data_IF_748971830093
#
_entry.id   IF_748971830093
#
_cell.length_a   1.000
_cell.length_b   1.000
_cell.length_c   1.000
_cell.angle_alpha   90.00
_cell.angle_beta   90.00
_cell.angle_gamma   90.00
#
_symmetry.space_group_name_H-M   'P 1'
#
loop_
_entity.id
_entity.type
_entity.pdbx_description
1 polymer ?
#
# COMPACT_ATOMS: atom_id res chain seq x y z
N UNK A 1 38.10 -2.16 22.10
CA UNK A 1 36.85 -1.31 22.05
C UNK A 1 36.03 -1.71 20.55
N UNK A 2 35.27 -2.08 20.31
CA UNK A 2 34.61 -1.92 18.89
C UNK A 2 33.90 -0.91 18.41
N UNK A 3 34.14 0.50 17.76
CA UNK A 3 33.33 1.39 17.70
C UNK A 3 31.94 0.94 17.03
N UNK A 4 30.64 1.28 17.80
CA UNK A 4 29.68 1.49 17.12
C UNK A 4 29.13 1.77 15.74
N UNK A 5 28.81 1.02 15.19
CA UNK A 5 28.34 1.21 13.51
C UNK A 5 27.76 2.99 13.37
N UNK A 6 28.77 4.30 13.21
CA UNK A 6 27.93 5.11 12.89
C UNK A 6 27.00 5.39 12.06
N UNK A 7 25.86 5.41 12.73
CA UNK A 7 24.62 5.00 12.07
C UNK A 7 23.98 6.50 11.88
N UNK A 8 24.88 7.04 10.48
CA UNK A 8 24.79 8.19 9.82
C UNK A 8 23.43 7.95 8.88
N UNK A 9 22.00 7.27 9.64
CA UNK A 9 21.27 8.01 8.84
C UNK A 9 20.92 9.30 8.71
N UNK A 10 21.43 9.39 7.67
CA UNK A 10 21.85 11.47 7.11
C UNK A 10 20.27 11.30 7.35
N UNK A 11 19.75 12.41 8.48
CA UNK A 11 18.48 13.00 8.86
C UNK A 11 17.46 13.43 7.90
N UNK A 12 18.13 13.43 6.46
CA UNK A 12 18.23 13.87 5.32
C UNK A 12 16.75 13.15 4.60
N UNK A 13 16.89 11.89 4.65
CA UNK A 13 16.05 11.27 3.77
C UNK A 13 14.79 11.03 4.55
N UNK A 14 15.02 10.76 6.12
CA UNK A 14 13.72 10.94 6.91
C UNK A 14 12.89 12.18 7.19
N UNK A 15 13.85 13.63 7.06
CA UNK A 15 13.02 14.95 6.77
C UNK A 15 12.47 15.35 5.64
N UNK A 16 12.73 14.36 4.48
CA UNK A 16 11.48 14.35 3.44
C UNK A 16 10.48 13.41 3.53
N UNK A 17 10.27 12.29 3.68
CA UNK A 17 9.49 11.56 4.14
C UNK A 17 8.33 12.21 5.19
N UNK A 18 9.47 13.10 6.09
CA UNK A 18 8.05 13.70 6.86
C UNK A 18 7.37 14.38 6.14
N UNK A 19 7.77 14.93 5.31
CA UNK A 19 6.52 16.02 3.94
C UNK A 19 5.64 14.90 3.57
N UNK A 20 5.84 13.77 3.27
CA UNK A 20 5.03 12.68 2.74
C UNK A 20 4.03 11.71 3.91
N UNK A 21 4.58 12.09 4.91
CA UNK A 21 4.06 11.46 6.01
C UNK A 21 2.47 11.32 6.41
N UNK A 22 1.86 12.97 6.02
CA UNK A 22 0.67 13.25 5.99
C UNK A 22 0.28 12.88 4.59
N UNK A 23 -0.57 12.26 3.65
CA UNK A 23 -1.13 12.64 2.01
C UNK A 23 -1.65 13.82 2.33
N UNK A 24 -1.66 14.35 0.86
CA UNK A 24 -2.51 16.04 1.18
C UNK A 24 -3.95 16.07 1.30
N UNK A 25 -4.26 16.92 1.82
CA UNK A 25 -5.55 16.89 2.06
C UNK A 25 -6.23 16.34 0.72
N UNK A 26 -7.42 15.32 1.42
CA UNK A 26 -8.70 14.32 0.57
C UNK A 26 -9.30 15.53 -0.81
N UNK A 27 -8.58 16.48 -0.67
CA UNK A 27 -8.42 17.54 -1.57
C UNK A 27 -8.51 17.31 -3.38
N UNK A 28 -9.78 17.12 -3.99
CA UNK A 28 -9.80 16.99 -5.41
C UNK A 28 -9.32 15.84 -6.00
N UNK A 29 -8.52 14.64 -6.06
CA UNK A 29 -8.07 13.59 -6.42
C UNK A 29 -9.35 12.81 -5.90
N UNK A 30 -10.24 12.36 -5.99
CA UNK A 30 -10.87 11.83 -5.67
C UNK A 30 -10.95 9.90 -5.55
N UNK A 31 -10.59 9.95 -6.94
CA UNK A 31 -10.33 8.69 -7.55
C UNK A 31 -9.63 7.62 -7.47
N UNK A 32 -8.68 8.38 -6.88
CA UNK A 32 -7.11 7.67 -6.22
C UNK A 32 -7.81 6.54 -4.98
N UNK A 33 -8.80 7.58 -3.74
CA UNK A 33 -9.14 6.89 -2.86
C UNK A 33 -10.10 6.22 -2.54
N UNK A 34 -10.95 6.34 -3.67
CA UNK A 34 -12.16 5.83 -4.11
C UNK A 34 -11.49 4.46 -4.73
N UNK A 35 -11.13 4.47 -5.55
CA UNK A 35 -10.46 2.63 -5.69
C UNK A 35 -10.09 1.96 -4.53
N UNK A 36 -9.91 2.21 -3.46
CA UNK A 36 -9.47 0.99 -1.59
C UNK A 36 -11.33 0.85 -2.17
N UNK A 37 -12.06 1.82 -2.02
CA UNK A 37 -13.44 0.72 -1.32
C UNK A 37 -13.95 0.20 -2.45
N UNK A 38 -13.70 0.70 -3.93
CA UNK A 38 -13.95 -0.11 -4.77
C UNK A 38 -13.42 -1.60 -4.80
N UNK A 39 -12.19 -1.58 -4.45
CA UNK A 39 -12.00 -2.97 -4.30
C UNK A 39 -11.99 -3.88 -3.02
N UNK A 40 -12.10 -3.03 -1.68
CA UNK A 40 -13.14 -3.54 -0.55
C UNK A 40 -14.36 -4.19 -0.88
N UNK A 41 -15.50 -3.04 -1.54
CA UNK A 41 -16.93 -3.61 -1.80
C UNK A 41 -16.29 -4.76 -3.12
N UNK A 42 -16.12 -5.13 -4.12
CA UNK A 42 -15.47 -5.93 -4.31
C UNK A 42 -15.09 -7.34 -4.02
N UNK A 43 -14.44 -6.99 -3.09
CA UNK A 43 -13.81 -8.27 -2.45
C UNK A 43 -14.73 -9.11 -2.02
N UNK A 44 -16.17 -8.41 -1.34
CA UNK A 44 -17.08 -8.90 -0.68
C UNK A 44 -17.98 -9.67 -1.66
N UNK A 45 -18.29 -9.64 -3.12
CA UNK A 45 -18.46 -10.51 -3.70
C UNK A 45 -17.52 -11.81 -4.18
N UNK A 46 -16.34 -11.03 -3.94
CA UNK A 46 -15.40 -12.28 -4.82
C UNK A 46 -15.08 -13.78 -3.56
N UNK A 47 -15.40 -13.36 -2.32
CA UNK A 47 -15.60 -13.99 -0.99
C UNK A 47 -16.39 -14.89 -1.40
N UNK A 48 -17.21 -14.34 -2.11
CA UNK A 48 -18.71 -15.84 -2.41
C UNK A 48 -18.28 -16.95 -3.04
N UNK A 49 -17.69 -16.54 -3.84
CA UNK A 49 -16.73 -17.50 -4.69
C UNK A 49 -15.71 -18.15 -4.19
N UNK A 50 -15.30 -17.86 -3.12
CA UNK A 50 -13.92 -18.39 -2.59
C UNK A 50 -13.11 -17.72 -3.17
N UNK A 51 -12.85 -16.81 -3.95
CA UNK A 51 -11.82 -15.57 -4.59
C UNK A 51 -11.19 -15.26 -3.50
N UNK A 52 -10.30 -14.38 -3.74
CA UNK A 52 -9.69 -13.38 -2.87
C UNK A 52 -9.13 -12.34 -4.05
N UNK A 53 -9.14 -11.15 -3.83
CA UNK A 53 -8.63 -10.10 -4.46
C UNK A 53 -7.48 -9.73 -4.68
N UNK A 54 -6.44 -10.67 -3.92
CA UNK A 54 -4.76 -11.03 -4.41
C UNK A 54 -4.90 -11.70 -5.29
N UNK A 55 -5.92 -12.64 -6.22
CA UNK A 55 -5.47 -13.63 -7.06
C UNK A 55 -5.76 -12.57 -8.07
N UNK A 56 -6.40 -11.58 -8.42
CA UNK A 56 -7.03 -10.71 -9.23
C UNK A 56 -6.24 -9.08 -10.03
N UNK A 57 -5.87 -9.45 -11.07
CA UNK A 57 -5.22 -8.84 -11.85
C UNK A 57 -5.73 -7.40 -11.99
N UNK A 58 -5.92 -6.32 -11.65
CA UNK A 58 -7.03 -4.85 -12.17
C UNK A 58 -5.85 -3.93 -12.35
N UNK A 59 -6.29 -3.62 -13.91
CA UNK A 59 -5.45 -2.60 -14.54
C UNK A 59 -5.35 -1.59 -14.15
N UNK A 60 -4.82 -0.37 -13.94
CA UNK A 60 -4.45 1.04 -13.66
C UNK A 60 -6.08 1.89 -14.65
N UNK A 61 -6.41 1.83 -16.02
CA UNK A 61 -7.22 2.27 -16.58
C UNK A 61 -8.73 1.76 -15.88
N UNK A 62 -9.03 0.55 -15.33
CA UNK A 62 -10.36 0.18 -15.16
C UNK A 62 -10.00 0.95 -13.31
N UNK A 63 -9.02 1.23 -12.42
CA UNK A 63 -9.26 1.59 -11.13
C UNK A 63 -9.63 3.22 -11.40
N UNK A 64 -10.01 4.11 -12.56
CA UNK A 64 -10.37 5.32 -13.03
C UNK A 64 -11.96 5.13 -12.81
N UNK A 65 -12.26 4.21 -13.08
CA UNK A 65 -13.56 3.78 -13.52
C UNK A 65 -14.80 3.85 -12.32
N UNK A 66 -16.39 4.56 -12.56
CA UNK A 66 -17.41 4.67 -11.37
C UNK A 66 -17.39 3.15 -10.81
N UNK A 67 -18.00 2.93 -9.73
CA UNK A 67 -17.94 1.79 -9.27
C UNK A 67 -18.69 0.63 -9.59
N UNK A 68 -20.06 0.98 -10.50
CA UNK A 68 -20.50 -0.15 -11.05
C UNK A 68 -19.62 -0.98 -12.17
N UNK A 69 -18.90 0.14 -13.42
CA UNK A 69 -18.03 -0.16 -14.09
C UNK A 69 -16.83 -0.84 -13.91
N UNK A 70 -16.51 -0.48 -12.64
CA UNK A 70 -15.45 -1.30 -12.43
C UNK A 70 -15.46 -2.41 -11.90
N UNK A 71 -16.97 -2.55 -10.92
CA UNK A 71 -17.16 -4.05 -10.39
C UNK A 71 -17.41 -4.90 -12.16
N UNK A 72 -18.26 -4.73 -12.43
CA UNK A 72 -18.70 -5.36 -13.97
C UNK A 72 -16.95 -5.54 -14.97
N UNK A 73 -16.06 -4.84 -15.19
CA UNK A 73 -14.81 -5.15 -15.63
C UNK A 73 -14.16 -5.74 -14.83
N UNK A 74 -14.34 -6.33 -13.47
CA UNK A 74 -13.62 -7.24 -12.53
C UNK A 74 -14.24 -8.52 -12.72
N UNK A 75 -15.24 -8.36 -12.38
CA UNK A 75 -16.11 -10.24 -12.68
C UNK A 75 -16.36 -10.55 -13.93
N UNK A 76 -16.59 -9.77 -15.23
CA UNK A 76 -16.67 -10.30 -16.18
C UNK A 76 -14.87 -10.73 -16.58
N UNK A 77 -14.39 -10.18 -16.14
CA UNK A 77 -12.78 -10.58 -16.52
C UNK A 77 -12.67 -12.00 -15.45
N UNK A 78 -13.52 -12.61 -14.70
CA UNK A 78 -12.85 -13.35 -13.52
C UNK A 78 -14.17 -14.37 -14.41
N UNK A 79 -15.23 -14.53 -15.18
CA UNK A 79 -16.08 -14.95 -15.50
C UNK A 79 -17.31 -15.32 -14.48
N UNK A 80 -17.44 -13.99 -13.30
CA UNK A 80 -18.04 -14.09 -12.06
C UNK A 80 -19.67 -13.64 -13.35
N UNK A 81 -20.75 -14.73 -12.67
CA UNK A 81 -21.80 -14.19 -12.95
C UNK A 81 -22.27 -12.76 -12.21
N UNK A 82 -23.03 -11.73 -13.55
CA UNK A 82 -23.31 -10.31 -12.96
C UNK A 82 -24.84 -10.01 -12.64
N UNK A 83 -24.91 -10.95 -12.38
CA UNK A 83 -26.63 -11.27 -11.38
C UNK A 83 -26.42 -11.14 -9.80
N UNK A 84 -25.25 -11.22 -9.66
CA UNK A 84 -25.08 -11.00 -8.17
C UNK A 84 -24.56 -9.81 -7.63
N UNK A 85 -24.58 -9.13 -8.80
CA UNK A 85 -23.58 -7.54 -8.68
C UNK A 85 -25.04 -6.59 -8.94
N UNK A 86 -26.51 -6.87 -9.74
CA UNK A 86 -27.51 -6.49 -10.15
C UNK A 86 -28.33 -6.84 -8.31
N UNK A 87 -28.24 -8.26 -8.33
CA UNK A 87 -29.06 -8.43 -6.92
C UNK A 87 -28.91 -7.86 -5.92
N UNK A 88 -27.69 -7.24 -5.77
CA UNK A 88 -27.10 -6.70 -4.73
C UNK A 88 -26.71 -5.41 -4.67
N UNK A 89 -27.67 -4.74 -6.10
CA UNK A 89 -26.78 -3.63 -6.30
C UNK A 89 -27.25 -2.22 -5.32
N UNK A 90 -27.81 -2.33 -4.64
CA UNK A 90 -28.18 -0.69 -4.10
C UNK A 90 -27.05 -0.76 -2.64
N UNK A 91 -27.28 -1.85 -2.12
CA UNK A 91 -26.37 -2.40 -0.58
C UNK A 91 -24.88 -1.92 -1.77
N UNK A 92 -24.34 -3.17 -2.18
CA UNK A 92 -23.12 -2.62 -3.14
C UNK A 92 -22.56 -0.95 -3.36
N UNK A 93 -23.82 -0.59 -3.98
CA UNK A 93 -23.30 1.00 -4.35
C UNK A 93 -23.32 1.49 -3.00
N UNK A 94 -24.48 1.78 -2.15
CA UNK A 94 -24.29 2.01 -0.26
C UNK A 94 -22.79 2.14 0.10
N UNK A 95 -22.43 1.03 0.31
CA UNK A 95 -20.99 0.75 0.93
C UNK A 95 -19.81 1.27 -0.38
N UNK A 96 -19.95 1.04 -1.41
CA UNK A 96 -18.29 2.06 -2.38
C UNK A 96 -19.27 3.86 -1.96
N UNK A 97 -20.26 4.33 -1.69
CA UNK A 97 -20.08 6.03 -1.19
C UNK A 97 -19.76 5.68 0.44
N UNK A 98 -19.52 4.81 1.05
CA UNK A 98 -18.18 4.87 2.33
C UNK A 98 -17.04 5.13 2.07
N UNK A 99 -16.64 5.72 0.94
CA UNK A 99 -15.28 5.51 0.92
C UNK A 99 -14.36 6.42 1.61
N UNK A 100 -15.09 7.36 2.69
CA UNK A 100 -14.62 8.03 3.46
C UNK A 100 -13.71 7.36 4.67
N UNK A 101 -14.33 6.40 4.95
CA UNK A 101 -13.79 5.86 6.46
C UNK A 101 -12.66 4.79 6.01
N UNK A 102 -13.34 4.09 4.89
CA UNK A 102 -11.86 3.61 4.05
C UNK A 102 -10.66 4.31 3.71
N UNK A 103 -10.59 5.49 3.14
CA UNK A 103 -10.07 6.74 3.25
C UNK A 103 -9.13 6.86 4.18
N UNK A 104 -9.64 7.09 5.65
CA UNK A 104 -9.05 7.36 6.62
C UNK A 104 -8.23 5.77 7.48
N UNK A 105 -8.48 4.62 7.16
CA UNK A 105 -7.71 3.69 7.06
C UNK A 105 -6.60 3.27 6.22
N UNK A 106 -6.76 4.05 4.83
CA UNK A 106 -5.50 3.61 4.02
C UNK A 106 -4.77 4.65 4.55
N UNK A 107 -5.17 5.82 4.71
CA UNK A 107 -4.27 6.84 5.34
C UNK A 107 -3.71 6.77 6.36
N UNK A 108 -4.39 6.40 7.74
CA UNK A 108 -3.33 5.44 9.02
C UNK A 108 -2.40 4.32 8.30
N UNK A 109 -2.87 3.37 7.14
CA UNK A 109 -1.79 2.36 6.87
C UNK A 109 -0.46 3.25 6.40
N UNK A 110 -0.66 4.30 5.19
CA UNK A 110 0.17 4.67 4.68
C UNK A 110 1.03 5.61 5.51
N UNK A 111 0.82 6.56 6.46
CA UNK A 111 1.16 7.07 7.71
C UNK A 111 2.17 5.75 8.38
N UNK A 112 1.73 4.66 8.80
CA UNK A 112 2.48 4.05 9.95
C UNK A 112 3.50 3.10 8.92
N UNK A 113 3.26 2.94 7.84
CA UNK A 113 4.06 2.18 6.90
C UNK A 113 5.91 2.51 6.79
N UNK A 114 5.97 3.71 6.70
CA UNK A 114 7.25 4.26 7.02
C UNK A 114 8.09 3.58 8.51
N UNK A 115 7.49 4.22 9.36
CA UNK A 115 7.96 3.74 10.73
C UNK A 115 8.03 1.72 10.74
N UNK A 116 7.11 1.37 10.15
CA UNK A 116 7.18 -0.43 10.49
C UNK A 116 8.35 -0.73 9.40
N UNK A 117 8.60 -0.30 8.51
CA UNK A 117 9.72 -0.69 7.28
C UNK A 117 10.99 0.11 8.24
N UNK A 118 11.16 0.95 8.47
CA UNK A 118 12.82 1.50 9.58
C UNK A 118 13.07 0.34 10.72
N UNK A 119 11.32 0.03 11.54
CA UNK A 119 11.82 -0.92 12.32
C UNK A 119 12.36 -2.18 12.10
N UNK A 120 11.73 -2.57 10.90
CA UNK A 120 12.43 -3.77 9.99
C UNK A 120 13.75 -3.99 9.95
N UNK A 121 14.12 -2.74 9.32
CA UNK A 121 15.61 -2.01 8.44
C UNK A 121 15.94 -2.46 9.40
N UNK A 122 15.50 -1.22 10.68
CA UNK A 122 16.58 -1.67 12.34
C UNK A 122 17.14 -2.53 12.87
N UNK A 123 15.97 -3.79 13.19
CA UNK A 123 15.88 -5.04 13.65
C UNK A 123 17.08 -5.95 12.22
N UNK A 124 17.21 -5.75 11.16
CA UNK A 124 18.09 -6.50 10.92
C UNK A 124 19.55 -6.14 10.60
N UNK A 125 19.67 -4.88 10.73
CA UNK A 125 20.99 -4.12 11.17
C UNK A 125 21.67 -4.59 12.22
N UNK A 126 20.99 -4.60 13.32
CA UNK A 126 21.34 -4.80 14.67
C UNK A 126 21.44 -6.47 14.78
N UNK A 127 20.84 -7.59 13.82
CA UNK A 127 21.30 -8.83 14.12
C UNK A 127 22.20 -9.10 13.02
N UNK A 128 22.89 -8.74 11.76
CA UNK A 128 23.85 -8.72 11.08
C UNK A 128 25.02 -8.05 12.06
N UNK A 129 24.92 -6.67 12.41
CA UNK A 129 26.09 -6.41 13.89
C UNK A 129 26.51 -7.23 14.61
N UNK A 130 25.42 -7.62 15.50
CA UNK A 130 25.97 -8.80 16.56
C UNK A 130 26.14 -9.97 16.10
N UNK A 131 26.05 -10.58 14.99
CA UNK A 131 27.09 -11.81 14.06
C UNK A 131 27.90 -11.18 13.30
N UNK A 132 28.77 -10.08 13.99
CA UNK A 132 30.05 -9.63 13.73
C UNK A 132 30.28 -9.25 11.76
N UNK A 133 29.06 -8.71 10.99
CA UNK A 133 29.26 -8.63 9.63
C UNK A 133 29.54 -6.97 9.77
N UNK A 134 30.58 -6.94 8.97
CA UNK A 134 30.07 -5.14 8.43
C UNK A 134 29.37 -4.82 8.33
N UNK A 135 28.48 -4.01 8.23
CA UNK A 135 26.76 -3.66 7.89
C UNK A 135 27.10 -2.26 7.62
N UNK A 136 26.24 -1.73 6.43
CA UNK A 136 26.04 -0.54 5.87
C UNK A 136 24.44 -0.41 4.64
N UNK A 137 23.54 0.38 5.38
CA UNK A 137 22.36 0.67 5.18
C UNK A 137 22.90 2.03 3.89
N UNK A 138 22.16 2.01 2.60
CA UNK A 138 22.27 2.58 1.65
C UNK A 138 21.16 2.70 0.76
N UNK A 139 20.90 4.61 0.32
CA UNK A 139 19.48 4.81 -0.51
C UNK A 139 20.40 4.23 -1.70
N UNK A 140 19.49 3.47 -2.64
CA UNK A 140 19.76 2.65 -3.97
C UNK A 140 19.47 3.76 -5.38
N UNK A 141 17.93 4.32 -4.61
CA UNK A 141 17.66 5.01 -5.48
C UNK A 141 16.53 6.28 -4.75
N UNK A 142 16.25 7.57 -5.73
CA UNK A 142 15.36 8.11 -5.18
C UNK A 142 14.17 7.73 -4.99
N UNK A 143 13.74 8.17 -3.72
CA UNK A 143 12.30 7.85 -2.93
C UNK A 143 10.99 7.54 -4.10
N UNK A 144 11.42 9.07 -5.13
CA UNK A 144 10.40 9.43 -6.05
C UNK A 144 10.28 8.32 -7.22
N UNK A 145 11.88 7.61 -7.01
CA UNK A 145 11.53 6.62 -8.05
C UNK A 145 11.01 5.23 -8.16
N UNK A 146 11.44 4.76 -6.89
CA UNK A 146 10.80 3.93 -6.07
C UNK A 146 11.29 3.97 -4.40
N UNK A 147 9.73 3.36 -3.80
CA UNK A 147 9.47 3.92 -2.11
C UNK A 147 10.46 2.96 -1.97
N UNK A 148 10.98 1.53 -2.40
CA UNK A 148 12.16 0.42 -1.78
C UNK A 148 13.07 1.18 -2.28
N UNK A 149 13.85 1.54 -1.36
CA UNK A 149 14.90 2.37 -2.07
C UNK A 149 16.18 2.03 -1.45
N UNK A 150 16.03 1.09 0.18
CA UNK A 150 16.71 1.00 1.18
C UNK A 150 17.03 -0.30 0.97
N UNK A 151 19.14 -0.60 1.05
CA UNK A 151 19.56 -1.36 0.63
C UNK A 151 20.11 -2.10 2.27
N UNK A 152 19.82 -2.70 2.51
CA UNK A 152 21.03 -3.70 3.73
C UNK A 152 22.19 -4.80 3.26
N UNK A 153 23.71 -3.84 3.21
CA UNK A 153 24.80 -4.42 3.07
C UNK A 153 24.94 -5.46 3.89
N UNK A 154 25.50 -6.33 3.89
CA UNK A 154 26.87 -6.77 4.78
C UNK A 154 28.26 -7.73 4.32
N UNK A 155 29.02 -7.39 4.98
CA UNK A 155 30.28 -8.12 4.18
C UNK A 155 30.91 -8.81 5.71
N UNK A 156 31.32 -10.11 5.09
CA UNK A 156 31.64 -11.10 6.29
C UNK A 156 33.28 -11.16 5.95
#
# INVERSE_FOLDING_TARGET
>A
MQKAPELSIHHRSLKKCGKELFPPPLADDSHHVKVHCHRAVVETVLRKYGLRRSQVKISRRISRLPFTEYATAVLEGLIIPLTELERDREELLAMAEEWREVAVFFMLRLSLAPCVESLVVCDRLLFLSEQGFDVQLKAVFEPTISPRNLLVLSLK
#
